data_IF_932446193089
#
_entry.id   IF_932446193089
#
_cell.length_a   1.000
_cell.length_b   1.000
_cell.length_c   1.000
_cell.angle_alpha   90.00
_cell.angle_beta   90.00
_cell.angle_gamma   90.00
#
_symmetry.space_group_name_H-M   'P 1'
#
loop_
_entity.id
_entity.type
_entity.pdbx_description
1 polymer ?
#
# COMPACT_ATOMS: atom_id res chain seq x y z
N UNK A 1 22.22 -20.77 -6.74
CA UNK A 1 22.47 -20.07 -5.53
C UNK A 1 20.49 -19.65 -5.40
N UNK A 2 20.37 -19.72 -4.20
CA UNK A 2 18.98 -19.13 -3.78
C UNK A 2 19.97 -17.99 -2.72
N UNK A 3 18.72 -16.74 -3.42
CA UNK A 3 19.23 -15.30 -2.58
C UNK A 3 18.54 -15.96 -1.34
N UNK A 4 19.42 -15.10 -0.11
CA UNK A 4 18.63 -14.96 1.33
C UNK A 4 18.40 -13.57 1.66
N UNK A 5 17.69 -13.14 0.95
CA UNK A 5 17.03 -11.90 1.42
C UNK A 5 15.91 -11.61 2.63
N UNK A 6 15.85 -10.96 3.70
CA UNK A 6 14.90 -10.74 4.49
C UNK A 6 13.68 -9.63 4.29
N UNK A 7 14.30 -8.82 3.23
CA UNK A 7 13.68 -7.55 2.78
C UNK A 7 13.23 -7.42 1.58
N UNK A 8 12.23 -7.16 0.65
CA UNK A 8 12.16 -6.99 -0.44
C UNK A 8 11.19 -5.92 -1.14
N UNK A 9 11.73 -5.08 -1.73
CA UNK A 9 11.15 -3.43 -2.04
C UNK A 9 10.75 -3.72 -3.21
N UNK A 10 9.54 -3.50 -3.52
CA UNK A 10 8.28 -3.27 -4.60
C UNK A 10 8.14 -2.01 -4.95
N UNK A 11 7.73 -2.45 -6.76
CA UNK A 11 6.77 -1.06 -6.92
C UNK A 11 5.96 -1.13 -8.04
N UNK A 12 5.85 -0.53 -9.16
CA UNK A 12 5.45 -0.54 -10.26
C UNK A 12 3.50 -0.72 -10.06
N UNK A 13 2.78 -1.35 -9.43
CA UNK A 13 1.54 -1.29 -9.05
C UNK A 13 0.98 -0.53 -8.73
N UNK A 14 1.71 1.04 -8.11
CA UNK A 14 1.13 1.98 -8.01
C UNK A 14 0.10 1.80 -6.74
N UNK A 15 0.42 0.84 -5.65
CA UNK A 15 -0.33 0.29 -4.61
C UNK A 15 0.63 0.16 -3.60
N UNK A 16 0.24 0.86 -2.50
CA UNK A 16 0.95 0.63 -1.37
C UNK A 16 0.77 -1.06 -0.62
N UNK A 17 1.65 -1.68 -0.17
CA UNK A 17 0.96 -2.76 0.38
C UNK A 17 2.41 -4.13 1.28
N UNK A 18 1.62 -4.34 1.98
CA UNK A 18 2.84 -5.61 2.74
C UNK A 18 2.57 -6.39 3.27
N UNK A 19 3.19 -7.55 2.85
CA UNK A 19 3.10 -9.04 3.19
C UNK A 19 4.67 -9.29 4.16
N UNK A 20 4.43 -10.37 5.24
CA UNK A 20 5.21 -11.04 5.38
C UNK A 20 5.10 -12.49 5.37
N UNK A 21 6.32 -13.35 4.42
CA UNK A 21 6.13 -14.71 4.01
C UNK A 21 7.55 -15.29 4.88
N UNK A 22 7.45 -16.04 5.83
CA UNK A 22 8.51 -16.59 7.04
C UNK A 22 8.65 -15.49 7.51
N UNK A 23 10.01 -15.17 7.67
CA UNK A 23 11.38 -14.40 7.56
C UNK A 23 11.31 -13.82 6.60
N UNK A 24 10.90 -13.09 5.74
CA UNK A 24 10.69 -12.24 4.73
C UNK A 24 9.80 -10.81 4.61
N UNK A 25 10.27 -9.45 4.68
CA UNK A 25 9.30 -8.83 4.37
C UNK A 25 8.72 -8.38 3.66
N UNK A 26 8.12 -8.61 2.27
CA UNK A 26 7.59 -7.83 1.05
C UNK A 26 7.13 -6.12 1.43
N UNK A 27 7.21 -5.26 0.81
CA UNK A 27 6.76 -4.06 0.95
C UNK A 27 6.52 -3.99 -0.24
N UNK A 28 5.18 -2.64 -0.79
CA UNK A 28 5.23 -2.15 -1.89
C UNK A 28 5.08 -0.87 -1.48
N UNK A 29 6.07 0.21 -2.06
CA UNK A 29 5.90 1.71 -1.33
C UNK A 29 4.41 2.83 -1.98
N UNK A 30 3.76 2.03 -3.37
CA UNK A 30 2.82 2.84 -3.62
C UNK A 30 3.55 3.31 -4.95
N UNK A 31 3.61 5.00 -4.84
CA UNK A 31 3.83 5.79 -5.87
C UNK A 31 3.84 7.41 -5.05
N UNK A 32 5.15 7.68 -5.46
CA UNK A 32 5.50 9.34 -5.21
C UNK A 32 4.81 10.65 -5.66
N UNK A 33 4.47 10.21 -6.87
CA UNK A 33 4.10 11.71 -7.61
C UNK A 33 3.29 10.99 -9.19
N UNK A 34 2.02 9.92 -9.20
CA UNK A 34 1.27 9.07 -9.97
C UNK A 34 -0.06 9.66 -9.62
N UNK A 35 -0.66 10.61 -11.27
CA UNK A 35 -1.55 11.17 -10.67
C UNK A 35 -2.99 10.34 -10.51
N UNK A 36 -3.06 9.60 -11.56
CA UNK A 36 -4.29 8.35 -11.34
C UNK A 36 -3.45 7.00 -10.35
N UNK A 37 -3.52 6.58 -9.65
CA UNK A 37 -3.34 5.54 -8.13
C UNK A 37 -4.41 4.67 -8.53
N UNK A 38 -4.00 3.21 -9.09
CA UNK A 38 -5.34 2.26 -8.46
C UNK A 38 -5.80 2.41 -7.29
N UNK A 39 -7.31 2.76 -6.97
CA UNK A 39 -7.68 3.10 -6.00
C UNK A 39 -7.25 2.92 -4.65
N UNK A 40 -6.01 3.55 -4.38
CA UNK A 40 -5.24 4.54 -3.05
C UNK A 40 -5.00 5.72 -3.28
N UNK A 41 -5.32 6.38 -2.35
CA UNK A 41 -6.06 7.88 -3.02
C UNK A 41 -4.53 8.79 -2.50
N UNK A 42 -3.62 8.67 -2.19
CA UNK A 42 -2.33 9.21 -1.72
C UNK A 42 -1.51 8.91 -2.65
N UNK A 43 -0.18 9.68 -2.97
CA UNK A 43 1.08 9.23 -3.32
C UNK A 43 1.69 9.44 -2.28
N UNK A 44 3.08 8.08 -1.83
CA UNK A 44 3.35 7.51 -0.62
C UNK A 44 4.44 6.86 -0.73
N UNK A 45 5.49 6.66 0.02
CA UNK A 45 6.33 6.06 0.10
C UNK A 45 6.68 5.33 0.91
N UNK A 46 7.61 4.79 1.24
CA UNK A 46 8.12 3.64 2.34
C UNK A 46 9.39 4.29 3.51
N UNK A 47 8.86 4.54 4.28
CA UNK A 47 10.22 4.77 5.78
C UNK A 47 10.62 3.16 6.48
N UNK A 48 11.80 2.93 6.28
CA UNK A 48 12.49 1.34 6.51
C UNK A 48 13.56 1.90 7.61
N UNK A 49 13.01 1.41 8.76
CA UNK A 49 13.64 1.18 9.69
C UNK A 49 14.47 -0.21 9.86
N UNK A 50 15.83 -0.40 10.28
CA UNK A 50 16.81 -1.75 10.06
C UNK A 50 17.46 -1.40 11.52
N UNK A 51 17.26 -2.22 12.60
CA UNK A 51 18.07 -1.97 13.60
C UNK A 51 18.15 -3.59 14.24
N UNK A 52 19.25 -3.80 14.42
CA UNK A 52 19.59 -5.10 15.43
C UNK A 52 19.01 -6.03 14.83
N UNK A 53 19.16 -6.32 13.37
CA UNK A 53 18.55 -7.50 12.71
C UNK A 53 16.87 -7.26 12.46
N UNK A 54 16.28 -6.04 12.81
CA UNK A 54 14.85 -6.40 12.82
C UNK A 54 14.69 -5.21 12.36
N UNK A 55 13.78 -5.70 11.24
CA UNK A 55 13.30 -4.76 9.92
C UNK A 55 11.64 -4.13 10.25
N UNK A 56 11.48 -2.99 10.45
CA UNK A 56 10.33 -2.14 10.28
C UNK A 56 10.59 -1.42 9.32
N UNK A 57 8.68 -1.80 8.57
CA UNK A 57 8.42 -0.70 7.22
C UNK A 57 7.06 0.22 7.89
N UNK A 58 7.38 1.21 7.70
CA UNK A 58 6.45 2.63 7.75
C UNK A 58 5.84 2.87 6.58
N UNK A 59 4.40 3.30 5.77
CA UNK A 59 3.51 3.80 4.89
C UNK A 59 3.89 5.41 4.98
N UNK A 60 3.95 6.36 4.53
CA UNK A 60 4.03 7.69 4.40
C UNK A 60 2.80 8.39 3.39
N UNK A 61 2.56 9.09 3.66
CA UNK A 61 2.00 9.85 2.73
C UNK A 61 2.83 11.19 2.37
N UNK A 62 2.90 11.41 0.79
CA UNK A 62 3.82 12.57 0.66
C UNK A 62 2.74 13.70 0.87
N UNK A 63 3.55 14.65 1.86
CA UNK A 63 3.27 15.59 2.58
C UNK A 63 1.82 15.70 3.78
N UNK A 64 1.79 14.27 4.02
CA UNK A 64 0.49 13.78 4.88
C UNK A 64 0.97 13.28 6.48
N UNK A 65 0.36 12.16 6.97
CA UNK A 65 0.93 11.60 7.87
C UNK A 65 1.54 10.17 7.43
N UNK A 66 1.77 9.35 8.97
CA UNK A 66 1.84 7.81 8.80
C UNK A 66 0.80 7.52 8.69
N UNK A 67 0.32 6.37 7.76
CA UNK A 67 -0.23 5.43 7.92
C UNK A 67 -0.83 3.88 7.71
N UNK A 68 -1.01 3.15 8.90
CA UNK A 68 -0.56 1.90 8.72
C UNK A 68 -1.30 1.07 7.75
N UNK A 69 -0.29 -0.26 7.27
CA UNK A 69 -1.03 -0.87 6.36
C UNK A 69 -2.00 -1.47 6.14
N UNK A 70 -2.44 -1.79 7.68
CA UNK A 70 -4.01 -2.44 7.94
C UNK A 70 -5.48 -1.33 7.53
N UNK A 71 -4.94 -0.08 7.57
CA UNK A 71 -5.93 1.11 7.29
C UNK A 71 -6.21 1.39 5.79
N UNK A 72 -5.15 0.81 4.81
CA UNK A 72 -5.23 0.71 3.45
C UNK A 72 -6.48 0.18 3.47
N UNK A 73 -6.73 -1.22 4.00
CA UNK A 73 -7.78 -2.07 3.29
C UNK A 73 -9.45 -1.63 3.74
N UNK A 74 -9.25 -1.18 5.22
CA UNK A 74 -10.32 -0.30 5.67
C UNK A 74 -11.11 0.81 4.99
N UNK A 75 -9.69 1.73 4.39
CA UNK A 75 -10.12 2.54 3.64
C UNK A 75 -10.82 1.87 2.09
N UNK A 76 -10.38 1.04 1.63
CA UNK A 76 -10.34 0.07 0.44
C UNK A 76 -12.33 0.36 0.43
N UNK A 77 -12.67 -1.07 1.50
CA UNK A 77 -13.96 -1.25 1.96
C UNK A 77 -14.93 0.00 2.05
N UNK A 78 -14.31 0.83 2.74
CA UNK A 78 -15.76 2.39 2.77
C UNK A 78 -15.95 2.19 1.24
N UNK A 79 -14.79 2.55 0.72
CA UNK A 79 -14.52 3.71 -0.63
C UNK A 79 -15.39 3.16 -1.82
N UNK A 80 -15.36 1.29 -1.71
CA UNK A 80 -16.23 0.39 -2.92
C UNK A 80 -17.29 0.98 -2.23
N UNK A 81 -17.68 0.45 -1.06
CA UNK A 81 -19.41 0.93 -0.88
C UNK A 81 -19.75 2.44 -1.14
N UNK A 82 -18.87 3.13 -0.60
CA UNK A 82 -18.99 4.78 -1.67
C UNK A 82 -19.70 4.45 -3.14
N UNK A 83 -18.45 3.85 -3.69
CA UNK A 83 -18.31 3.56 -4.98
C UNK A 83 -19.91 3.02 -5.44
N UNK A 84 -20.33 1.84 -4.76
CA UNK A 84 -21.35 1.03 -5.34
C UNK A 84 -22.74 1.64 -5.21
N UNK A 85 -22.96 2.49 -4.09
CA UNK A 85 -24.26 3.59 -3.93
C UNK A 85 -24.32 4.46 -4.78
N UNK A 86 -23.26 4.96 -5.66
CA UNK A 86 -23.57 6.19 -7.09
C UNK A 86 -24.13 5.34 -8.31
N UNK A 87 -24.10 3.85 -8.08
CA UNK A 87 -24.31 3.50 -9.28
C UNK A 87 -25.84 2.72 -9.48
N UNK A 88 -26.29 2.96 -8.20
CA UNK A 88 -28.00 2.42 -8.38
C UNK A 88 -28.41 3.11 -9.37
N UNK A 89 -29.46 2.04 -10.08
CA UNK A 89 -29.90 2.31 -11.39
C UNK A 89 -29.10 2.42 -12.87
N UNK A 90 -27.88 2.86 -13.11
CA UNK A 90 -27.39 3.30 -14.79
C UNK A 90 -27.08 2.15 -15.04
N UNK A 91 -26.91 1.00 -14.87
CA UNK A 91 -26.31 0.03 -15.46
C UNK A 91 -27.47 -1.39 -15.42
N UNK A 92 -28.61 -0.77 -15.29
CA UNK A 92 -29.81 -1.62 -16.21
C UNK A 92 -30.16 -1.36 -17.32
N UNK A 93 -29.15 -1.33 -18.10
CA UNK A 93 -29.78 -1.01 -20.01
C UNK A 93 -28.68 -2.03 -20.75
#
# INVERSE_FOLDING_TARGET
>A
VKSKANLVLCGHRHRPWRWRIENMLVVHAGSVSCEKLRGFFCNSYNIINVKEGEIEAKLKIVGGEFVDFSEIIKRREVLQESDISQYGDSLAR
#
